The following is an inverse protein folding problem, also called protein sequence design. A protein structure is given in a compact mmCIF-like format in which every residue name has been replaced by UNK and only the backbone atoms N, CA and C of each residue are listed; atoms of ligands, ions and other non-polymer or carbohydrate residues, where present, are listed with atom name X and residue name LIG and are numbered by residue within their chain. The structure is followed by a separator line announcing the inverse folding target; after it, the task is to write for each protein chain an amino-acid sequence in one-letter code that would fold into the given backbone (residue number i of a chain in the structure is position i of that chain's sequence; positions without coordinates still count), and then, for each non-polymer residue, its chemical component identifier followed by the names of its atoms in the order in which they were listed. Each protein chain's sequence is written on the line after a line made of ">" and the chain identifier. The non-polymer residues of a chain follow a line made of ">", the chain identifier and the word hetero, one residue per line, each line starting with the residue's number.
data_IF_814445142402
#
_entry.id   IF_814445142402
#
_cell.length_a   1.000
_cell.length_b   1.000
_cell.length_c   1.000
_cell.angle_alpha   90.00
_cell.angle_beta   90.00
_cell.angle_gamma   90.00
#
_symmetry.space_group_name_H-M   'P 1'
#
loop_
_entity.id
_entity.type
_entity.pdbx_description
1 polymer ?
#
# COMPACT_ATOMS: atom_id res chain seq x y z
N UNK A 1 -31.63 -0.07 -24.04
CA UNK A 1 -32.85 1.03 -23.81
C UNK A 1 -33.48 0.19 -23.09
N UNK A 2 -33.51 0.90 -21.54
CA UNK A 2 -34.67 0.42 -20.54
C UNK A 2 -36.21 0.46 -20.61
N UNK A 3 -37.39 -0.27 -21.37
CA UNK A 3 -38.64 0.07 -21.86
C UNK A 3 -39.43 0.58 -20.41
N UNK A 4 -39.33 2.04 -20.64
CA UNK A 4 -40.18 2.92 -19.30
C UNK A 4 -41.63 2.72 -19.22
N UNK A 5 -41.65 1.57 -18.87
CA UNK A 5 -43.61 1.32 -18.32
C UNK A 5 -43.55 1.57 -16.93
N UNK A 6 -43.05 2.07 -15.99
CA UNK A 6 -43.45 2.25 -14.14
C UNK A 6 -42.03 3.21 -13.87
N UNK A 7 -42.01 4.35 -14.55
CA UNK A 7 -41.49 5.69 -13.70
C UNK A 7 -42.07 5.75 -12.14
N UNK A 8 -43.45 5.90 -12.22
CA UNK A 8 -44.32 6.13 -11.23
C UNK A 8 -45.53 4.70 -11.45
N UNK A 9 -45.11 4.36 -9.76
CA UNK A 9 -46.15 3.22 -9.50
C UNK A 9 -47.50 3.93 -8.58
N UNK A 10 -48.43 3.38 -8.23
CA UNK A 10 -49.87 4.53 -7.81
C UNK A 10 -50.88 3.06 -7.70
N UNK A 11 -51.55 3.20 -6.60
CA UNK A 11 -52.86 2.34 -6.84
C UNK A 11 -53.87 3.21 -6.06
N UNK A 12 -55.34 3.13 -6.34
CA UNK A 12 -56.34 3.56 -5.90
C UNK A 12 -56.76 3.18 -4.76
N UNK A 13 -56.48 3.72 -3.81
CA UNK A 13 -57.25 3.46 -1.99
C UNK A 13 -58.77 3.42 -2.07
N UNK A 14 -59.51 3.06 -1.18
CA UNK A 14 -60.80 2.81 -0.92
C UNK A 14 -61.49 3.96 -0.57
N UNK A 15 -61.09 5.30 -0.59
CA UNK A 15 -61.80 6.70 -1.03
C UNK A 15 -61.81 7.21 -1.99
N UNK A 16 -61.23 6.52 -3.43
CA UNK A 16 -61.15 7.09 -4.97
C UNK A 16 -60.00 7.94 -4.60
N UNK A 17 -59.13 7.75 -3.96
CA UNK A 17 -57.94 8.52 -3.93
C UNK A 17 -56.76 7.71 -3.97
N UNK A 18 -56.00 8.22 -4.96
CA UNK A 18 -54.90 7.82 -5.76
C UNK A 18 -53.25 7.71 -4.93
N UNK A 19 -53.02 6.95 -4.45
CA UNK A 19 -51.93 6.81 -3.62
C UNK A 19 -50.84 6.59 -4.54
N UNK A 20 -49.48 6.86 -4.16
CA UNK A 20 -48.48 6.88 -4.58
C UNK A 20 -47.57 5.52 -4.18
N UNK A 21 -47.18 4.51 -4.66
CA UNK A 21 -46.76 3.76 -4.15
C UNK A 21 -44.73 3.61 -4.45
N UNK A 22 -44.31 4.13 -5.59
CA UNK A 22 -43.19 4.17 -5.24
C UNK A 22 -42.86 5.20 -7.09
N UNK A 23 -41.25 6.36 -6.69
CA UNK A 23 -41.24 6.59 -8.05
C UNK A 23 -39.53 6.84 -8.17
N UNK A 24 -38.96 6.00 -9.60
CA UNK A 24 -38.02 6.21 -9.94
C UNK A 24 -37.31 7.45 -10.24
N UNK A 25 -35.82 8.09 -9.96
CA UNK A 25 -35.83 9.38 -10.39
C UNK A 25 -34.32 9.20 -10.92
N UNK A 26 -33.87 9.05 -12.40
CA UNK A 26 -33.11 9.07 -12.71
C UNK A 26 -32.35 10.43 -13.11
N UNK A 27 -31.33 10.47 -12.37
CA UNK A 27 -29.67 12.00 -12.56
C UNK A 27 -28.86 11.48 -13.04
N UNK A 28 -28.30 12.03 -13.82
CA UNK A 28 -27.48 12.45 -15.27
C UNK A 28 -26.41 13.51 -14.54
N UNK A 29 -25.65 13.06 -13.64
CA UNK A 29 -24.06 13.80 -13.84
C UNK A 29 -23.65 14.02 -15.27
N UNK A 30 -23.46 15.50 -15.67
CA UNK A 30 -22.47 15.31 -16.92
C UNK A 30 -21.03 16.33 -16.31
N UNK A 31 -20.02 16.16 -17.54
CA UNK A 31 -18.94 16.98 -17.09
C UNK A 31 -18.12 16.37 -16.02
N UNK A 32 -17.84 15.52 -15.54
CA UNK A 32 -17.25 14.10 -14.73
C UNK A 32 -16.44 13.45 -15.12
N UNK A 33 -15.08 13.69 -15.66
CA UNK A 33 -14.43 12.56 -16.27
C UNK A 33 -13.27 11.72 -15.35
N UNK A 34 -13.42 12.61 -13.86
CA UNK A 34 -12.60 12.16 -13.00
C UNK A 34 -13.16 10.93 -12.22
N UNK A 35 -12.78 9.57 -11.58
CA UNK A 35 -13.32 8.96 -10.72
C UNK A 35 -13.35 8.97 -9.40
N UNK A 36 -12.67 9.67 -8.73
CA UNK A 36 -12.62 10.37 -7.36
C UNK A 36 -13.55 11.38 -6.97
N UNK A 37 -13.65 12.23 -8.32
CA UNK A 37 -15.02 13.37 -8.38
C UNK A 37 -16.06 12.53 -8.31
N UNK A 38 -16.09 11.60 -9.08
CA UNK A 38 -17.51 10.76 -9.11
C UNK A 38 -17.89 10.15 -7.84
N UNK A 39 -16.84 9.74 -7.73
CA UNK A 39 -17.13 8.59 -5.89
C UNK A 39 -17.53 9.54 -5.05
N UNK A 40 -17.03 10.97 -4.96
CA UNK A 40 -17.48 11.74 -3.98
C UNK A 40 -19.06 12.25 -4.07
N UNK A 41 -19.58 12.67 -5.37
CA UNK A 41 -20.59 13.15 -5.76
C UNK A 41 -21.50 12.02 -4.97
N UNK A 42 -21.22 10.73 -5.12
CA UNK A 42 -22.40 9.53 -4.88
C UNK A 42 -22.66 9.53 -3.52
N UNK A 43 -21.02 9.38 -2.98
CA UNK A 43 -20.86 9.82 -1.44
C UNK A 43 -22.16 10.57 -0.73
N UNK A 44 -22.03 11.86 -1.36
CA UNK A 44 -22.82 12.83 -0.44
C UNK A 44 -24.19 12.95 -1.13
N UNK A 45 -24.60 12.17 -2.13
CA UNK A 45 -25.68 11.72 -2.65
C UNK A 45 -26.56 10.55 -1.62
N UNK A 46 -25.77 9.43 -1.33
CA UNK A 46 -26.07 8.39 0.32
C UNK A 46 -26.47 9.21 1.20
N UNK A 47 -25.19 10.29 1.76
CA UNK A 47 -25.40 10.96 2.82
C UNK A 47 -26.81 11.81 3.07
N UNK A 48 -26.96 12.57 1.81
CA UNK A 48 -28.31 13.39 1.54
C UNK A 48 -29.64 12.36 1.75
N UNK A 49 -29.29 11.43 1.35
CA UNK A 49 -30.69 9.88 1.14
C UNK A 49 -30.68 9.75 2.60
N UNK A 50 -29.70 9.17 4.08
CA UNK A 50 -29.33 8.81 4.65
C UNK A 50 -29.72 9.93 5.82
N UNK A 51 -29.91 11.25 5.57
CA UNK A 51 -30.22 12.11 6.35
C UNK A 51 -31.93 12.29 6.40
N UNK A 52 -32.26 11.37 5.35
CA UNK A 52 -34.12 11.84 5.23
C UNK A 52 -34.55 10.49 5.30
N UNK A 53 -34.64 9.38 5.82
CA UNK A 53 -35.10 8.41 6.00
C UNK A 53 -36.75 8.81 5.57
N UNK A 54 -36.91 9.84 5.67
CA UNK A 54 -39.16 9.64 5.81
C UNK A 54 -39.43 9.36 4.59
N UNK A 55 -38.22 9.40 3.41
CA UNK A 55 -38.31 9.04 2.24
C UNK A 55 -38.12 7.22 1.72
N UNK A 56 -37.81 6.64 2.68
CA UNK A 56 -37.13 5.25 2.32
C UNK A 56 -36.53 4.71 1.11
N UNK A 57 -36.09 5.91 0.32
CA UNK A 57 -35.05 6.02 -0.89
C UNK A 57 -34.08 5.12 -0.98
N UNK A 58 -33.99 4.25 -1.81
CA UNK A 58 -32.75 3.76 -2.06
C UNK A 58 -31.94 4.32 -3.63
N UNK A 59 -30.68 4.32 -3.65
CA UNK A 59 -30.10 4.41 -4.72
C UNK A 59 -29.16 3.39 -5.26
N UNK A 60 -29.21 3.76 -6.72
CA UNK A 60 -29.09 2.10 -7.54
C UNK A 60 -27.36 3.17 -8.49
N UNK A 61 -26.58 2.90 -8.91
CA UNK A 61 -25.69 3.16 -9.58
C UNK A 61 -24.65 2.09 -10.15
N UNK A 62 -24.91 1.53 -11.53
CA UNK A 62 -24.31 0.68 -12.00
C UNK A 62 -22.52 0.50 -11.57
N UNK A 63 -22.26 1.47 -11.45
CA UNK A 63 -20.32 1.35 -11.01
C UNK A 63 -20.20 1.71 -9.20
N UNK A 64 -21.43 1.56 -8.73
CA UNK A 64 -21.43 1.66 -7.72
C UNK A 64 -20.29 1.12 -6.73
N UNK A 65 -19.72 -0.44 -6.73
CA UNK A 65 -18.61 -1.37 -6.40
C UNK A 65 -17.31 -0.38 -6.57
N UNK A 66 -17.34 0.36 -8.23
CA UNK A 66 -16.13 1.02 -8.27
C UNK A 66 -15.56 2.10 -7.04
N UNK A 67 -17.00 3.13 -6.91
CA UNK A 67 -17.03 3.99 -6.18
C UNK A 67 -16.76 4.00 -4.55
N UNK A 68 -17.68 2.63 -3.82
CA UNK A 68 -17.28 2.07 -3.03
C UNK A 68 -15.44 1.91 -2.45
N UNK A 69 -14.98 1.19 -3.56
CA UNK A 69 -13.47 1.17 -3.41
C UNK A 69 -12.83 2.44 -3.39
N UNK A 70 -12.73 3.35 -4.13
CA UNK A 70 -12.55 4.79 -4.39
C UNK A 70 -12.69 5.32 -2.86
N UNK A 71 -14.07 5.68 -2.01
CA UNK A 71 -14.48 5.96 -1.42
C UNK A 71 -13.74 5.36 -0.44
N UNK A 72 -13.45 4.12 0.41
CA UNK A 72 -13.01 3.86 1.71
C UNK A 72 -11.24 3.43 1.23
N UNK A 73 -10.60 3.08 0.25
CA UNK A 73 -9.47 3.33 -0.10
C UNK A 73 -8.47 3.80 0.88
N UNK A 74 -8.39 5.17 1.28
CA UNK A 74 -7.98 5.88 2.42
C UNK A 74 -7.58 5.03 3.45
N UNK A 75 -9.04 4.36 3.96
CA UNK A 75 -9.12 4.22 5.22
C UNK A 75 -8.47 2.70 5.42
N UNK A 76 -8.56 1.74 4.41
CA UNK A 76 -8.17 0.85 4.67
C UNK A 76 -6.79 0.25 4.19
N UNK A 77 -6.23 1.65 3.44
CA UNK A 77 -4.73 1.74 3.46
C UNK A 77 -4.26 2.04 4.42
N UNK A 78 -4.38 2.97 5.60
CA UNK A 78 -3.77 3.17 6.82
C UNK A 78 -4.05 1.79 7.79
N UNK A 79 -5.21 1.32 7.28
CA UNK A 79 -5.64 0.76 8.27
C UNK A 79 -4.20 -1.32 8.21
N UNK A 80 -4.31 -1.13 6.96
CA UNK A 80 -3.50 -2.25 5.98
C UNK A 80 -2.26 -2.01 6.37
N UNK A 81 -1.67 -0.88 5.66
CA UNK A 81 -0.15 -0.26 6.09
C UNK A 81 0.09 -0.84 8.00
N UNK A 82 -0.57 -0.23 8.84
CA UNK A 82 0.04 -0.58 10.58
C UNK A 82 -0.13 -2.00 10.65
N UNK A 83 -1.44 -2.69 10.23
CA UNK A 83 -1.01 -4.10 10.68
C UNK A 83 -0.22 -4.74 9.84
N UNK A 84 0.45 -4.75 9.01
CA UNK A 84 1.00 -5.35 8.04
C UNK A 84 3.05 -4.83 8.85
N UNK A 85 2.72 -3.68 8.89
CA UNK A 85 3.99 -2.89 9.74
C UNK A 85 4.14 -3.67 11.02
N UNK A 86 2.85 -4.11 11.76
CA UNK A 86 3.05 -4.54 13.06
C UNK A 86 3.74 -5.50 12.70
N UNK A 87 3.11 -6.77 11.95
CA UNK A 87 3.18 -8.32 12.23
C UNK A 87 4.46 -8.23 11.49
N UNK A 88 5.34 -7.46 10.47
CA UNK A 88 6.54 -7.47 9.95
C UNK A 88 7.60 -7.06 10.95
N UNK A 89 6.69 -6.19 11.89
CA UNK A 89 7.95 -6.10 13.22
C UNK A 89 7.91 -6.99 14.07
N UNK A 90 6.54 -7.91 14.05
CA UNK A 90 6.76 -8.92 15.09
C UNK A 90 7.39 -10.57 14.32
N UNK A 91 7.69 -10.66 13.46
CA UNK A 91 8.04 -11.38 12.53
C UNK A 91 9.78 -11.36 12.75
N UNK A 92 10.48 -10.00 12.31
CA UNK A 92 11.72 -9.72 12.38
C UNK A 92 11.77 -9.50 13.97
N UNK A 93 11.03 -9.31 14.68
CA UNK A 93 11.89 -9.66 16.26
C UNK A 93 11.85 -10.97 16.51
N UNK A 94 10.96 -11.89 15.90
CA UNK A 94 11.20 -13.50 16.36
C UNK A 94 12.76 -13.66 15.08
N UNK A 95 12.79 -13.43 14.50
CA UNK A 95 13.55 -13.90 13.37
C UNK A 95 15.12 -13.26 14.11
N UNK A 96 15.11 -12.14 14.39
CA UNK A 96 16.52 -11.29 15.24
C UNK A 96 16.21 -11.55 16.31
N UNK A 97 16.61 -12.03 17.46
CA UNK A 97 16.26 -12.74 18.68
C UNK A 97 17.38 -11.51 19.82
N UNK A 98 17.41 -10.22 19.11
CA UNK A 98 17.79 -8.49 19.49
C UNK A 98 16.91 -7.37 19.34
N UNK A 99 17.09 -7.07 20.17
CA UNK A 99 15.66 -5.79 20.45
C UNK A 99 16.22 -4.22 19.55
N UNK A 100 17.89 -4.54 19.41
CA UNK A 100 18.45 -3.18 18.08
C UNK A 100 18.24 -3.79 16.91
N UNK A 101 18.92 -4.72 17.27
CA UNK A 101 18.42 -4.96 15.90
C UNK A 101 17.17 -5.65 14.92
N UNK A 102 16.03 -5.82 15.86
CA UNK A 102 15.04 -5.88 15.28
C UNK A 102 14.38 -4.73 15.36
N UNK A 103 14.46 -3.49 15.68
CA UNK A 103 14.00 -2.14 15.82
C UNK A 103 14.45 -1.34 14.53
N UNK A 104 16.11 -1.25 14.04
CA UNK A 104 16.76 -0.88 13.21
C UNK A 104 16.15 -1.54 12.02
N UNK A 105 16.23 -3.34 12.10
CA UNK A 105 14.95 -3.33 10.87
C UNK A 105 13.66 -2.79 10.48
N UNK A 106 13.22 -2.15 11.87
CA UNK A 106 11.47 -2.00 11.64
C UNK A 106 11.94 -0.35 11.23
N UNK A 107 12.64 0.21 11.65
CA UNK A 107 13.22 1.38 11.34
C UNK A 107 13.33 2.25 9.79
N UNK A 108 14.01 0.80 9.43
CA UNK A 108 14.53 1.12 7.65
C UNK A 108 13.03 0.52 6.82
N UNK A 109 12.40 -0.51 7.52
CA UNK A 109 11.17 -0.73 6.54
C UNK A 109 10.32 0.44 6.71
N UNK A 110 9.92 1.08 7.75
CA UNK A 110 9.20 2.31 7.36
C UNK A 110 9.71 3.94 6.85
N UNK A 111 11.40 3.71 6.83
CA UNK A 111 11.86 4.61 5.95
C UNK A 111 12.05 4.41 4.38
N UNK A 112 11.96 3.21 4.23
CA UNK A 112 12.30 2.45 2.85
C UNK A 112 10.57 3.26 2.36
N UNK A 113 10.06 2.51 3.23
CA UNK A 113 8.31 2.54 2.53
C UNK A 113 8.01 4.44 2.62
N UNK A 114 8.19 5.52 3.56
CA UNK A 114 8.22 6.59 3.25
C UNK A 114 8.50 7.11 2.07
N UNK A 115 9.95 6.76 1.82
CA UNK A 115 11.33 7.30 0.76
C UNK A 115 10.16 7.01 -0.47
N UNK A 116 9.29 5.80 -0.91
CA UNK A 116 8.77 5.40 -2.12
C UNK A 116 7.46 5.90 -1.99
N UNK A 117 6.80 6.18 -1.08
CA UNK A 117 5.85 6.86 -1.32
C UNK A 117 5.96 8.62 -1.30
N UNK A 118 7.09 8.95 -1.33
CA UNK A 118 7.80 10.79 -1.80
C UNK A 118 7.71 10.29 -2.86
N UNK A 119 8.61 9.39 -3.76
CA UNK A 119 8.97 9.58 -5.20
C UNK A 119 7.94 9.10 -5.61
N UNK A 120 6.78 8.27 -5.25
CA UNK A 120 5.25 8.19 -6.25
C UNK A 120 4.63 9.09 -6.08
N UNK A 121 4.93 10.01 -5.20
CA UNK A 121 4.11 11.71 -4.94
C UNK A 121 4.68 12.47 -5.99
N UNK A 122 5.92 12.44 -6.19
CA UNK A 122 6.23 13.08 -7.25
C UNK A 122 6.47 12.83 -7.92
N UNK A 123 6.25 11.82 -8.84
CA UNK A 123 5.29 11.23 -9.94
C UNK A 123 4.68 11.37 -10.18
N UNK A 124 3.55 11.81 -9.70
CA UNK A 124 2.12 12.40 -9.64
C UNK A 124 1.12 11.04 -9.50
N UNK A 125 1.27 10.05 -9.12
CA UNK A 125 0.53 8.96 -8.96
C UNK A 125 -0.44 9.43 -7.41
N UNK A 126 -1.51 9.69 -7.74
CA UNK A 126 -2.55 9.34 -6.60
C UNK A 126 -2.36 8.40 -5.77
N UNK A 127 -3.49 8.81 -4.53
CA UNK A 127 -3.78 7.50 -3.74
C UNK A 127 -5.14 6.83 -3.93
N UNK A 128 -4.25 5.49 -5.15
CA UNK A 128 -5.52 4.37 -5.43
C UNK A 128 -5.32 3.35 -5.11
N UNK A 129 -5.91 2.43 -5.50
CA UNK A 129 -6.11 1.24 -4.84
C UNK A 129 -4.37 0.22 -5.36
N UNK A 130 -4.21 0.79 -6.48
CA UNK A 130 -2.94 0.38 -7.20
C UNK A 130 -1.41 0.57 -6.10
N UNK A 131 -1.32 2.17 -5.64
CA UNK A 131 -0.61 2.42 -4.94
C UNK A 131 -0.65 1.69 -3.35
N UNK A 132 -2.01 1.56 -3.31
CA UNK A 132 -2.09 0.29 -1.77
C UNK A 132 -1.31 -0.74 -2.06
N UNK A 133 -1.93 -1.28 -3.05
CA UNK A 133 -1.23 -2.58 -3.38
C UNK A 133 0.58 -2.89 -3.11
N UNK A 134 0.94 -1.36 -3.90
CA UNK A 134 2.19 -1.33 -4.11
C UNK A 134 3.11 -0.68 -2.77
N UNK A 135 2.56 -0.12 -2.16
CA UNK A 135 3.02 -0.21 -0.45
C UNK A 135 2.98 -1.10 0.41
N UNK A 136 1.93 -2.19 0.46
CA UNK A 136 2.20 -2.97 1.21
C UNK A 136 3.16 -3.83 0.65
N UNK A 137 3.39 -4.34 -0.98
CA UNK A 137 4.16 -4.66 -1.15
C UNK A 137 5.57 -4.26 -1.05
N UNK A 138 6.01 -2.81 -0.72
CA UNK A 138 7.37 -2.38 -0.06
C UNK A 138 7.70 -2.26 1.33
N UNK A 139 6.48 -2.60 1.65
CA UNK A 139 6.83 -3.04 3.22
C UNK A 139 7.59 -4.31 2.98
N UNK A 140 6.85 -5.36 2.54
CA UNK A 140 7.22 -6.47 2.74
C UNK A 140 8.61 -7.23 1.93
N UNK A 141 9.03 -6.14 0.67
CA UNK A 141 10.29 -6.29 0.20
C UNK A 141 11.34 -5.90 0.95
N UNK A 142 11.18 -4.35 1.33
CA UNK A 142 11.95 -3.70 2.59
C UNK A 142 12.40 -4.78 3.67
N UNK A 143 11.12 -5.46 3.95
CA UNK A 143 12.31 -6.31 5.63
C UNK A 143 12.93 -7.13 5.17
N UNK A 144 12.90 -7.89 4.15
CA UNK A 144 14.17 -9.00 3.48
C UNK A 144 15.78 -8.49 3.68
N UNK A 145 15.93 -7.40 2.70
CA UNK A 145 17.22 -7.18 2.67
C UNK A 145 17.75 -6.52 4.53
N UNK A 146 16.97 -5.70 5.20
CA UNK A 146 17.05 -5.55 6.37
C UNK A 146 16.94 -6.36 7.53
N UNK A 147 16.59 -8.02 7.24
CA UNK A 147 16.69 -8.69 8.14
C UNK A 147 18.01 -9.88 8.05
N UNK A 148 18.06 -9.63 6.61
CA UNK A 148 18.83 -10.63 6.47
C UNK A 148 20.58 -9.95 7.35
N UNK A 149 20.86 -8.54 6.90
CA UNK A 149 22.00 -7.92 7.35
C UNK A 149 21.94 -7.96 8.95
N UNK A 150 20.60 -7.40 9.58
CA UNK A 150 20.76 -7.98 10.65
C UNK A 150 21.01 -9.17 11.59
N UNK A 151 20.45 -9.98 11.15
CA UNK A 151 20.61 -11.56 11.14
C UNK A 151 22.13 -12.09 11.49
N UNK A 152 22.43 -11.81 9.99
CA UNK A 152 23.97 -12.41 9.82
C UNK A 152 25.13 -11.41 10.90
N UNK A 153 24.66 -10.00 11.02
CA UNK A 153 25.65 -9.61 12.58
C UNK A 153 25.20 -10.25 13.47
N UNK A 154 23.88 -10.36 14.18
CA UNK A 154 23.09 -11.85 15.24
C UNK A 154 24.38 -12.31 15.49
N UNK A 155 24.09 -13.37 13.91
CA UNK A 155 24.70 -14.63 13.92
C UNK A 155 26.54 -14.38 14.46
N UNK A 156 26.83 -13.84 13.82
CA UNK A 156 28.04 -13.34 13.28
C UNK A 156 29.10 -12.91 15.17
N UNK A 157 28.30 -12.55 15.96
CA UNK A 157 28.62 -11.83 17.41
C UNK A 157 28.82 -13.29 18.23
N UNK A 158 27.42 -13.83 18.07
CA UNK A 158 27.49 -14.90 18.96
C UNK A 158 28.61 -15.92 18.63
N UNK A 159 28.55 -16.37 17.75
CA UNK A 159 30.51 -16.89 17.55
C UNK A 159 31.26 -17.27 17.75
N UNK A 160 31.73 -15.73 18.29
CA UNK A 160 33.17 -14.47 18.44
C UNK A 160 34.11 -14.62 17.98
N UNK A 161 34.35 -15.25 16.02
CA UNK A 161 34.71 -15.51 15.44
C UNK A 161 35.78 -14.43 14.71
N UNK A 162 35.27 -12.90 15.04
CA UNK A 162 36.28 -12.18 14.89
C UNK A 162 35.92 -10.96 15.90
N UNK A 163 37.48 -10.74 16.34
CA UNK A 163 37.68 -9.79 17.45
C UNK A 163 37.28 -7.97 17.11
N UNK A 164 36.72 -7.22 15.82
CA UNK A 164 36.89 -5.77 15.18
C UNK A 164 35.52 -5.89 14.58
N UNK A 165 34.37 -4.90 14.85
CA UNK A 165 33.21 -4.03 14.48
C UNK A 165 33.29 -4.42 12.92
N UNK A 166 34.72 -3.38 12.54
CA UNK A 166 34.88 -3.27 11.33
C UNK A 166 34.85 -4.50 10.27
N UNK A 167 35.44 -5.87 10.80
CA UNK A 167 35.59 -6.90 10.34
C UNK A 167 35.28 -7.54 10.20
N UNK A 168 33.85 -8.03 11.22
CA UNK A 168 32.87 -8.77 11.29
C UNK A 168 31.66 -7.97 10.20
N UNK A 169 31.73 -6.89 9.81
CA UNK A 169 30.81 -6.14 9.05
C UNK A 169 31.27 -6.08 7.53
N UNK A 170 32.76 -6.40 6.99
CA UNK A 170 33.29 -6.66 6.36
C UNK A 170 32.63 -7.86 5.84
N UNK A 171 32.86 -8.78 6.56
CA UNK A 171 32.63 -10.45 6.16
C UNK A 171 31.28 -10.50 5.81
N UNK A 172 30.53 -10.01 6.68
CA UNK A 172 29.06 -10.31 6.24
C UNK A 172 28.62 -9.50 5.12
N UNK A 173 29.06 -8.09 4.87
CA UNK A 173 28.96 -7.50 3.55
C UNK A 173 29.23 -8.52 2.15
N UNK A 174 30.17 -9.43 2.55
CA UNK A 174 31.33 -10.54 1.66
C UNK A 174 30.33 -11.24 1.47
N UNK A 175 29.62 -11.80 2.55
CA UNK A 175 28.68 -13.41 2.34
C UNK A 175 27.25 -12.47 2.29
N UNK A 176 26.84 -11.69 2.20
CA UNK A 176 25.71 -11.30 1.58
C UNK A 176 25.29 -10.23 1.08
N UNK A 177 26.44 -9.77 0.48
CA UNK A 177 25.93 -8.35 0.11
C UNK A 177 25.82 -9.11 -1.75
N UNK A 178 26.56 -9.68 -2.22
CA UNK A 178 27.06 -10.17 -3.27
C UNK A 178 25.15 -10.86 -3.66
N UNK A 179 24.48 -11.83 -2.91
CA UNK A 179 23.15 -12.09 -3.23
C UNK A 179 22.56 -11.14 -3.21
N UNK A 180 22.59 -10.36 -2.37
CA UNK A 180 21.37 -9.14 -2.68
C UNK A 180 21.32 -8.18 -3.44
N UNK A 181 22.15 -7.77 -4.27
CA UNK A 181 22.76 -7.08 -5.21
C UNK A 181 22.12 -7.70 -6.19
N UNK A 182 22.18 -9.27 -6.46
CA UNK A 182 21.90 -9.93 -7.63
C UNK A 182 20.59 -10.03 -7.56
N UNK A 183 19.97 -10.52 -6.13
CA UNK A 183 18.60 -10.03 -6.05
C UNK A 183 17.78 -8.85 -6.95
N UNK A 184 18.42 -7.71 -6.21
CA UNK A 184 17.90 -6.71 -6.89
C UNK A 184 17.49 -6.52 -7.91
N UNK A 185 19.15 -6.75 -9.04
CA UNK A 185 19.16 -6.39 -10.27
C UNK A 185 18.63 -7.63 -10.89
N UNK A 186 18.21 -8.71 -10.28
CA UNK A 186 17.01 -9.27 -11.85
C UNK A 186 15.76 -9.11 -10.92
N UNK A 187 15.22 -8.31 -9.75
CA UNK A 187 13.99 -8.05 -9.94
C UNK A 187 13.24 -7.01 -10.62
N UNK A 188 14.92 -6.08 -10.80
CA UNK A 188 14.61 -4.63 -11.60
C UNK A 188 14.81 -5.40 -13.03
N UNK A 189 15.55 -6.30 -13.70
CA UNK A 189 15.73 -6.52 -14.89
C UNK A 189 14.17 -7.21 -15.42
N UNK A 190 13.61 -8.39 -14.69
CA UNK A 190 12.26 -8.37 -14.64
C UNK A 190 11.25 -7.37 -14.79
N UNK A 191 11.24 -6.52 -14.64
CA UNK A 191 10.02 -5.32 -14.56
C UNK A 191 10.55 -4.58 -15.67
N UNK A 192 11.76 -4.37 -16.80
CA UNK A 192 11.93 -3.91 -17.97
C UNK A 192 10.69 -3.81 -18.92
N UNK A 193 10.39 -5.46 -18.99
CA UNK A 193 9.33 -5.42 -19.84
C UNK A 193 8.20 -5.04 -20.46
N UNK A 194 7.54 -4.96 -18.79
CA UNK A 194 6.57 -4.20 -18.25
C UNK A 194 6.49 -2.56 -18.60
N UNK A 195 7.60 -1.70 -18.41
CA UNK A 195 7.80 -0.58 -19.07
C UNK A 195 7.08 -0.44 -20.76
N UNK A 196 7.59 -1.59 -21.66
CA UNK A 196 6.56 -1.19 -23.03
C UNK A 196 5.31 -1.13 -22.65
N UNK A 197 4.52 -1.29 -21.97
CA UNK A 197 3.30 -1.73 -21.71
C UNK A 197 2.25 0.03 -21.37
N UNK A 198 1.40 0.67 -22.22
CA UNK A 198 1.52 1.78 -21.56
C UNK A 198 0.40 1.85 -21.28
N UNK A 199 0.14 1.26 -20.01
CA UNK A 199 -0.98 0.89 -19.40
C UNK A 199 -0.30 1.45 -17.65
N UNK A 200 -1.32 2.24 -16.99
CA UNK A 200 -0.91 3.20 -16.14
C UNK A 200 -0.84 2.33 -15.03
N UNK A 201 -1.34 1.05 -14.48
CA UNK A 201 -1.31 0.22 -13.73
C UNK A 201 -0.31 -0.39 -13.60
N UNK A 202 0.37 -0.94 -14.75
CA UNK A 202 1.52 -1.88 -15.25
C UNK A 202 2.72 -1.04 -14.74
N UNK A 203 2.85 0.26 -15.41
CA UNK A 203 3.48 1.25 -15.59
C UNK A 203 3.70 1.67 -14.36
N UNK A 204 2.95 1.75 -13.42
CA UNK A 204 3.13 2.22 -12.03
C UNK A 204 3.23 1.10 -10.84
N UNK A 205 3.07 -0.19 -10.78
CA UNK A 205 3.59 -1.38 -10.23
C UNK A 205 5.05 -1.51 -11.16
N UNK A 206 5.59 -1.44 -11.76
CA UNK A 206 7.01 -2.29 -12.59
C UNK A 206 7.68 -0.41 -11.73
N UNK A 207 7.62 0.72 -11.74
CA UNK A 207 7.93 1.94 -11.30
C UNK A 207 8.22 1.53 -10.04
N UNK A 208 7.48 1.38 -8.99
CA UNK A 208 6.94 0.98 -7.69
C UNK A 208 7.82 -0.38 -7.15
N UNK A 209 7.89 -0.93 -8.33
CA UNK A 209 9.03 -2.20 -8.06
C UNK A 209 10.39 -2.29 -7.80
N UNK A 210 10.93 -1.29 -9.16
CA UNK A 210 12.33 -0.65 -9.31
C UNK A 210 12.82 -0.09 -8.07
N UNK A 211 11.68 1.18 -7.65
CA UNK A 211 12.11 1.99 -6.95
C UNK A 211 12.40 1.35 -5.18
N UNK A 212 11.55 0.23 -4.99
CA UNK A 212 11.96 -0.43 -3.64
C UNK A 212 13.00 -1.11 -4.02
N UNK A 213 13.45 -1.51 -5.16
CA UNK A 213 14.11 -2.80 -5.07
C UNK A 213 15.40 -1.63 -5.01
N UNK A 214 15.62 -0.46 -5.55
CA UNK A 214 16.58 0.27 -5.76
C UNK A 214 17.24 1.06 -4.09
N UNK A 215 16.00 1.22 -3.39
CA UNK A 215 16.10 2.14 -1.78
C UNK A 215 16.12 1.12 -1.07
N UNK A 216 15.77 0.04 -0.84
CA UNK A 216 15.95 -0.94 -0.34
C UNK A 216 17.35 -1.95 -0.43
N UNK A 217 18.22 -1.94 -1.39
CA UNK A 217 19.12 -1.71 -1.27
C UNK A 217 19.92 -1.34 -0.70
N UNK A 218 20.06 0.05 -1.42
CA UNK A 218 20.75 1.37 -0.27
C UNK A 218 20.50 1.16 1.01
N UNK A 219 18.87 1.16 1.73
CA UNK A 219 19.20 0.87 2.80
C UNK A 219 20.00 -0.37 3.65
N UNK A 220 19.83 -1.66 3.03
CA UNK A 220 20.33 -3.01 3.45
C UNK A 220 21.80 -2.84 3.36
N UNK A 221 22.75 -2.65 2.33
CA UNK A 221 24.13 -2.27 2.42
C UNK A 221 24.91 -0.97 2.69
N UNK A 222 23.94 0.11 2.79
CA UNK A 222 24.62 1.05 3.15
C UNK A 222 24.55 1.68 4.18
N UNK A 223 23.00 2.10 4.93
CA UNK A 223 22.57 2.82 5.56
C UNK A 223 22.42 1.95 7.10
N UNK A 224 21.82 0.59 7.17
CA UNK A 224 22.08 -0.60 8.38
C UNK A 224 23.61 -0.91 8.79
N UNK A 225 24.74 -1.14 7.95
CA UNK A 225 26.00 -1.52 8.10
C UNK A 225 26.42 -0.58 9.14
N UNK A 226 26.10 1.16 8.40
CA UNK A 226 26.72 2.09 8.90
C UNK A 226 26.38 2.82 9.88
N UNK A 227 25.08 2.27 10.45
CA UNK A 227 24.18 2.54 11.72
C UNK A 227 24.95 1.53 13.23
N UNK A 228 24.63 0.23 12.74
CA UNK A 228 25.51 -1.20 13.70
C UNK A 228 26.84 -0.50 13.63
N UNK A 229 27.90 0.07 12.62
CA UNK A 229 29.16 0.58 13.30
C UNK A 229 29.17 1.96 14.20
N UNK A 230 28.16 2.88 14.26
CA UNK A 230 28.57 3.95 15.13
C UNK A 230 27.70 3.80 16.26
N UNK A 231 27.00 2.29 16.54
CA UNK A 231 26.05 2.40 17.62
C UNK A 231 27.23 1.15 19.12
N UNK A 232 27.25 1.72 20.27
CA UNK A 232 28.76 1.21 21.35
C UNK A 232 27.95 0.09 21.33
N UNK A 233 28.52 -1.09 21.14
CA UNK A 233 28.45 -2.68 21.48
C UNK A 233 27.39 -3.24 22.40
N UNK A 234 27.60 -2.16 23.90
CA UNK A 234 26.31 -2.09 24.80
C UNK A 234 24.98 -2.28 24.66
N UNK A 235 24.73 -1.58 23.66
CA UNK A 235 23.28 -1.75 22.60
C UNK A 235 23.51 -2.48 21.47
N UNK A 236 24.48 -3.28 20.72
CA UNK A 236 24.06 -4.22 19.82
C UNK A 236 23.87 -5.65 20.09
#
# INVERSE_FOLDING_TARGET
>A
MIADRKIIQWHRGENNSVVMDGANFVIECRGTTDWARRAAIVKRTRELVDAHPRYATTIFDYDSTIYDIIISVKAELIQAVVVTFLCMTIISAVSIPEFFGSSLASISMLSTSACMLGFLSLWGCGLDPIVMINVLMAIGFSVDFSAHICYHHHVARKTELWEGKKERLIQILQAVGRPMIEASLSTIICMLPLFLVDIYVITSFAKTVCLVASIGLLHGLILIPLILTMVPAKYC
#
